data_IF_313172246184
#
_entry.id   IF_313172246184
#
_cell.length_a   1.000
_cell.length_b   1.000
_cell.length_c   1.000
_cell.angle_alpha   90.00
_cell.angle_beta   90.00
_cell.angle_gamma   90.00
#
_symmetry.space_group_name_H-M   'P 1'
#
loop_
_entity.id
_entity.type
_entity.pdbx_description
1 polymer ?
#
# COMPACT_ATOMS: atom_id res chain seq x y z
N UNK A 1 0.27 -7.51 4.18
CA UNK A 1 0.86 -5.91 3.22
C UNK A 1 2.27 -5.59 4.14
N UNK A 2 1.88 -4.77 5.15
CA UNK A 2 2.88 -4.29 5.62
C UNK A 2 4.19 -4.84 6.25
N UNK A 3 3.66 -6.25 7.24
CA UNK A 3 5.50 -6.82 7.40
C UNK A 3 5.97 -7.26 6.49
N UNK A 4 5.24 -7.72 4.90
CA UNK A 4 6.17 -8.03 3.90
C UNK A 4 6.94 -6.97 3.36
N UNK A 5 6.44 -5.65 2.96
CA UNK A 5 7.46 -4.70 2.61
C UNK A 5 8.04 -4.31 3.55
N UNK A 6 7.86 -4.19 4.63
CA UNK A 6 8.62 -3.87 6.31
C UNK A 6 10.01 -5.18 6.16
N UNK A 7 9.72 -6.26 5.96
CA UNK A 7 10.52 -7.01 5.55
C UNK A 7 11.18 -6.69 4.61
N UNK A 8 10.91 -6.68 3.59
CA UNK A 8 11.48 -6.23 2.06
C UNK A 8 12.46 -5.12 2.46
N UNK A 9 12.03 -3.62 3.22
CA UNK A 9 12.88 -2.77 2.93
C UNK A 9 14.41 -2.89 4.02
N UNK A 10 14.07 -4.04 5.10
CA UNK A 10 15.08 -4.16 5.78
C UNK A 10 16.29 -5.60 5.10
N UNK A 11 15.53 -6.20 3.95
CA UNK A 11 16.64 -7.31 3.53
C UNK A 11 16.77 -6.54 2.19
N UNK A 12 16.41 -5.69 1.84
CA UNK A 12 17.10 -4.59 0.68
C UNK A 12 18.37 -4.11 1.53
N UNK A 13 17.91 -3.31 2.63
CA UNK A 13 19.31 -2.82 3.34
C UNK A 13 20.19 -3.59 3.88
N UNK A 14 19.88 -4.63 4.42
CA UNK A 14 20.79 -5.14 4.89
C UNK A 14 22.08 -6.40 3.83
N UNK A 15 21.79 -6.19 2.62
CA UNK A 15 22.28 -7.02 1.34
C UNK A 15 22.40 -8.31 1.67
N UNK A 16 21.37 -9.34 2.43
CA UNK A 16 20.94 -10.65 2.36
C UNK A 16 20.43 -11.27 1.34
N UNK A 17 21.53 -12.39 1.21
CA UNK A 17 21.27 -13.16 -0.17
C UNK A 17 19.91 -12.98 -1.33
N UNK A 18 19.76 -12.51 -2.79
CA UNK A 18 18.80 -12.05 -3.51
C UNK A 18 18.02 -12.75 -3.70
N UNK A 19 17.68 -14.35 -2.64
CA UNK A 19 16.75 -14.92 -3.00
C UNK A 19 15.42 -14.23 -2.03
N UNK A 20 15.84 -13.74 -0.45
CA UNK A 20 15.14 -13.30 0.53
C UNK A 20 14.29 -12.66 0.30
N UNK A 21 14.69 -11.01 -0.52
CA UNK A 21 13.86 -10.24 -1.04
C UNK A 21 12.81 -10.41 -2.28
N UNK A 22 13.32 -11.18 -3.06
CA UNK A 22 12.31 -12.44 -3.91
C UNK A 22 11.83 -13.04 -3.15
N UNK A 23 11.60 -13.81 -2.15
CA UNK A 23 10.84 -14.59 -1.33
C UNK A 23 9.55 -13.60 -0.83
N UNK A 24 9.77 -12.38 -0.36
CA UNK A 24 9.07 -11.37 0.10
C UNK A 24 7.77 -10.72 -0.48
N UNK A 25 8.84 -10.66 -2.39
CA UNK A 25 7.41 -10.26 -3.14
C UNK A 25 6.11 -11.28 -3.27
N UNK A 26 6.14 -12.80 -3.42
CA UNK A 26 5.39 -13.55 -3.18
C UNK A 26 3.89 -13.26 -2.49
N UNK A 27 3.99 -13.37 -1.18
CA UNK A 27 2.80 -13.14 -0.19
C UNK A 27 2.60 -11.44 -0.73
N UNK A 28 3.02 -10.14 -1.04
CA UNK A 28 2.70 -9.17 -0.80
C UNK A 28 2.17 -9.20 -2.74
N UNK A 29 2.69 -10.17 -3.63
CA UNK A 29 1.43 -9.96 -5.04
C UNK A 29 0.41 -10.57 -4.71
N UNK A 30 0.62 -11.66 -4.13
CA UNK A 30 -0.99 -12.38 -3.65
C UNK A 30 -1.73 -11.06 -2.31
N UNK A 31 -1.51 -10.85 -1.69
CA UNK A 31 -2.00 -9.46 -0.83
C UNK A 31 -2.39 -8.30 -1.58
N UNK A 32 -2.11 -7.98 -2.24
CA UNK A 32 -2.21 -6.57 -3.37
C UNK A 32 -3.52 -6.85 -4.22
N UNK A 33 -3.18 -8.41 -4.79
CA UNK A 33 -4.61 -8.71 -6.00
C UNK A 33 -5.86 -9.00 -4.63
N UNK A 34 -5.81 -9.48 -3.53
CA UNK A 34 -6.69 -9.56 -2.72
C UNK A 34 -7.53 -8.11 -2.29
N UNK A 35 -6.41 -6.88 -1.80
CA UNK A 35 -7.49 -6.20 -1.67
C UNK A 35 -8.05 -5.56 -3.02
N UNK A 36 -7.04 -5.59 -4.46
CA UNK A 36 -7.78 -4.67 -5.14
C UNK A 36 -9.43 -5.13 -5.32
N UNK A 37 -9.57 -6.46 -5.50
CA UNK A 37 -10.89 -7.32 -6.00
C UNK A 37 -11.78 -6.78 -4.69
N UNK A 38 -11.24 -6.83 -3.17
CA UNK A 38 -12.22 -6.57 -2.07
C UNK A 38 -12.59 -4.95 -1.96
N UNK A 39 -11.23 -4.22 -2.56
CA UNK A 39 -11.66 -2.50 -2.37
C UNK A 39 -13.01 -2.56 -3.65
N UNK A 40 -12.41 -3.03 -4.91
CA UNK A 40 -13.77 -3.14 -5.99
C UNK A 40 -15.06 -2.95 -6.02
N UNK A 41 -15.28 -4.01 -5.22
CA UNK A 41 -16.37 -4.62 -5.13
C UNK A 41 -16.86 -4.36 -3.89
N UNK A 42 -16.27 -3.54 -2.93
CA UNK A 42 -17.09 -2.94 -1.65
C UNK A 42 -17.57 -1.18 -2.52
N UNK A 43 -16.52 -0.68 -3.44
CA UNK A 43 -17.14 0.41 -4.23
C UNK A 43 -18.55 0.62 -4.73
N UNK A 44 -18.74 -0.63 -5.66
CA UNK A 44 -19.74 -1.24 -6.13
C UNK A 44 -20.91 -1.40 -4.84
N UNK A 45 -20.76 -2.41 -3.92
CA UNK A 45 -22.04 -2.66 -2.93
C UNK A 45 -22.07 -1.25 -2.37
N UNK A 46 -21.40 -0.40 -1.83
CA UNK A 46 -21.88 0.68 -0.79
C UNK A 46 -22.62 1.91 -1.77
N UNK A 47 -22.45 1.68 -2.81
CA UNK A 47 -22.68 3.29 -3.74
C UNK A 47 -22.97 2.79 -5.25
N UNK A 48 -23.73 1.68 -5.63
CA UNK A 48 -23.95 1.48 -6.88
C UNK A 48 -24.27 2.43 -7.93
N UNK A 49 -24.81 3.57 -7.66
CA UNK A 49 -25.30 4.91 -8.62
C UNK A 49 -23.73 5.76 -8.86
N UNK A 50 -22.93 5.68 -7.86
CA UNK A 50 -21.78 6.48 -7.61
C UNK A 50 -20.29 5.72 -8.24
N UNK A 51 -20.80 4.23 -8.12
CA UNK A 51 -19.35 3.15 -7.92
C UNK A 51 -18.46 3.52 -9.29
N UNK A 52 -18.83 3.93 -10.21
CA UNK A 52 -18.00 4.31 -11.70
C UNK A 52 -17.32 5.78 -11.07
N UNK A 53 -17.79 6.30 -10.52
CA UNK A 53 -16.96 7.71 -9.83
C UNK A 53 -16.17 7.25 -8.41
N UNK A 54 -16.00 6.27 -7.95
CA UNK A 54 -15.26 6.06 -6.80
C UNK A 54 -14.62 5.14 -7.29
N UNK A 55 -14.57 4.56 -8.31
CA UNK A 55 -13.63 3.60 -8.77
C UNK A 55 -12.62 4.71 -9.68
N UNK A 56 -12.78 5.28 -10.56
CA UNK A 56 -12.60 6.41 -11.22
C UNK A 56 -11.28 7.47 -10.06
N UNK A 57 -11.90 8.41 -9.22
CA UNK A 57 -11.18 7.92 -7.89
C UNK A 57 -9.78 7.87 -7.23
N UNK A 58 -10.52 6.29 -6.98
CA UNK A 58 -9.44 5.84 -6.74
C UNK A 58 -8.41 4.80 -7.92
N UNK A 59 -8.05 4.83 -9.13
CA UNK A 59 -7.24 4.72 -10.29
C UNK A 59 -6.98 6.28 -9.92
N UNK A 60 -7.20 7.65 -10.01
CA UNK A 60 -6.54 9.28 -9.79
C UNK A 60 -5.50 8.77 -9.04
N UNK A 61 -6.35 8.74 -7.78
CA UNK A 61 -5.63 8.69 -6.31
C UNK A 61 -3.55 7.85 -6.26
N UNK A 62 -4.67 6.79 -6.91
CA UNK A 62 -3.10 5.14 -7.34
C UNK A 62 -1.83 6.07 -8.27
N UNK A 63 -2.88 6.71 -9.22
CA UNK A 63 -1.76 7.39 -10.44
C UNK A 63 -1.04 8.50 -9.85
N UNK A 64 -1.22 9.28 -9.40
CA UNK A 64 -0.75 10.56 -8.28
C UNK A 64 0.51 9.76 -7.53
N UNK A 65 -0.07 8.81 -6.70
CA UNK A 65 0.75 8.26 -5.95
C UNK A 65 2.36 7.91 -6.59
N UNK A 66 1.67 6.87 -7.65
CA UNK A 66 3.06 6.16 -8.27
C UNK A 66 3.37 7.37 -9.20
N UNK A 67 2.85 8.44 -9.63
CA UNK A 67 3.62 9.63 -9.96
C UNK A 67 4.97 10.15 -9.44
N UNK A 68 3.98 10.32 -8.18
CA UNK A 68 4.58 11.39 -6.98
C UNK A 68 5.96 10.55 -5.69
N UNK A 69 5.56 9.16 -5.78
CA UNK A 69 6.74 8.22 -5.25
C UNK A 69 7.99 8.28 -6.18
N UNK A 70 8.01 8.11 -7.33
CA UNK A 70 9.54 8.38 -8.06
C UNK A 70 10.21 9.56 -7.85
N UNK A 71 9.58 10.80 -8.25
CA UNK A 71 9.60 12.35 -8.00
C UNK A 71 10.17 12.82 -6.53
N UNK A 72 9.48 11.98 -5.34
CA UNK A 72 10.45 12.05 -4.16
C UNK A 72 11.12 10.84 -3.39
N UNK A 73 10.89 9.63 -4.23
CA UNK A 73 11.70 8.87 -3.87
C UNK A 73 13.50 8.44 -3.36
N UNK A 74 14.23 9.43 -4.63
CA UNK A 74 15.67 9.76 -4.71
C UNK A 74 15.69 10.33 -3.22
N UNK A 75 15.60 11.82 -3.23
CA UNK A 75 15.63 12.50 -2.22
C UNK A 75 15.23 11.57 -1.01
N UNK A 76 14.32 10.83 -0.60
CA UNK A 76 13.48 10.22 0.39
C UNK A 76 14.71 9.39 1.19
N UNK A 77 14.53 8.45 -0.12
CA UNK A 77 15.70 7.09 0.11
C UNK A 77 17.55 7.60 0.29
N UNK A 78 17.59 9.27 -0.31
CA UNK A 78 19.14 9.36 -0.12
C UNK A 78 19.17 9.63 1.57
N UNK A 79 18.08 10.28 2.25
CA UNK A 79 18.36 10.42 3.55
C UNK A 79 18.10 9.80 4.72
N UNK A 80 17.24 8.75 4.27
CA UNK A 80 16.52 7.50 5.09
C UNK A 80 17.30 5.81 4.84
N UNK A 81 18.15 6.19 3.53
CA UNK A 81 18.27 4.79 3.04
C UNK A 81 16.95 4.02 2.90
N UNK A 82 17.40 2.65 2.45
CA UNK A 82 16.64 1.66 1.75
C UNK A 82 15.35 0.69 2.94
N UNK A 83 15.87 0.71 4.29
CA UNK A 83 15.10 0.01 5.48
C UNK A 83 14.38 1.15 6.07
N UNK A 84 14.74 2.50 6.49
CA UNK A 84 14.33 3.12 6.95
C UNK A 84 13.02 4.06 6.08
N UNK A 85 13.07 4.05 4.80
CA UNK A 85 12.76 4.29 3.74
C UNK A 85 10.89 4.04 3.58
N UNK A 86 11.01 2.30 3.50
CA UNK A 86 9.99 1.68 3.55
C UNK A 86 9.33 1.38 4.99
N UNK A 87 10.31 1.84 5.68
CA UNK A 87 9.23 1.16 7.02
C UNK A 87 8.45 3.07 7.53
N UNK A 88 8.67 3.86 6.56
CA UNK A 88 7.90 5.24 6.77
C UNK A 88 6.95 5.02 6.04
N UNK A 89 7.20 4.38 4.84
CA UNK A 89 5.90 4.36 3.46
C UNK A 89 4.89 3.46 4.46
N UNK A 90 5.34 2.29 4.67
CA UNK A 90 4.57 1.10 5.81
C UNK A 90 3.56 1.85 6.96
N UNK A 91 4.49 3.02 7.82
CA UNK A 91 4.01 3.52 8.77
C UNK A 91 2.75 4.20 8.43
N UNK A 92 3.20 5.09 7.37
CA UNK A 92 1.30 6.34 7.11
C UNK A 92 0.49 4.78 5.93
N UNK A 93 0.80 3.65 5.64
CA UNK A 93 0.13 2.77 4.98
C UNK A 93 -0.76 1.81 6.01
N UNK A 94 -0.39 2.10 7.16
CA UNK A 94 -0.88 1.17 8.53
C UNK A 94 -1.97 2.46 8.98
N UNK A 95 -1.38 4.02 8.79
CA UNK A 95 -2.58 4.79 9.86
C UNK A 95 -3.49 4.68 8.47
N UNK A 96 -3.14 4.59 7.48
CA UNK A 96 -4.32 4.70 6.20
C UNK A 96 -4.83 3.84 6.38
N UNK A 97 -4.96 2.28 6.95
CA UNK A 97 -5.57 1.05 6.91
C UNK A 97 -6.11 1.14 8.25
N UNK A 98 -6.00 1.89 9.14
CA UNK A 98 -6.67 1.88 10.42
C UNK A 98 -8.04 3.02 10.12
N UNK A 99 -8.27 3.66 9.12
CA UNK A 99 -9.34 4.62 8.91
C UNK A 99 -10.42 3.81 8.63
N UNK A 100 -10.61 2.86 7.68
CA UNK A 100 -11.67 2.01 7.21
C UNK A 100 -12.10 1.05 7.77
N UNK A 101 -11.03 0.52 9.08
CA UNK A 101 -11.26 -0.35 10.12
C UNK A 101 -12.66 0.55 11.24
N UNK A 102 -11.82 1.60 11.57
CA UNK A 102 -12.80 2.65 12.05
C UNK A 102 -14.47 3.02 11.83
N UNK A 103 -14.22 3.56 10.22
CA UNK A 103 -15.70 3.37 9.55
C UNK A 103 -16.53 1.99 9.40
N UNK A 104 -15.96 0.94 9.95
CA UNK A 104 -16.80 -0.30 9.93
C UNK A 104 -17.29 -0.62 11.08
N UNK A 105 -16.51 0.42 12.16
CA UNK A 105 -17.01 0.27 13.24
C UNK A 105 -18.01 0.89 14.15
N UNK A 106 -18.44 2.00 13.06
CA UNK A 106 -18.87 3.31 13.67
C UNK A 106 -20.18 3.57 12.39
N UNK A 107 -19.72 3.01 11.49
CA UNK A 107 -20.89 3.21 10.33
C UNK A 107 -22.09 2.43 10.58
N UNK A 108 -22.31 1.27 11.73
CA UNK A 108 -23.32 0.55 11.89
C UNK A 108 -24.11 1.70 12.65
N UNK A 109 -24.23 2.69 12.62
CA UNK A 109 -25.49 3.49 13.30
C UNK A 109 -26.02 4.16 12.03
#
# INVERSE_FOLDING_TARGET
>A
LPMTIFSYGWTAHYVTRWTVPVAMLLPYGFGIMALFLSVGTYFVDSRPVYAGSALAANVVLRSLTGALLPLAGPSMYALLGLGWGNSLLEFICVAMMSNPVKSYKFGAR
#
